data_IF_126115361903
#
_entry.id   IF_126115361903
#
_cell.length_a   1.000
_cell.length_b   1.000
_cell.length_c   1.000
_cell.angle_alpha   90.00
_cell.angle_beta   90.00
_cell.angle_gamma   90.00
#
_symmetry.space_group_name_H-M   'P 1'
#
loop_
_entity.id
_entity.type
_entity.pdbx_description
1 polymer ?
#
# COMPACT_ATOMS: atom_id res chain seq x y z
N UNK A 1 -33.32 62.00 31.06
CA UNK A 1 -32.13 62.00 30.66
C UNK A 1 -30.91 61.26 31.15
N UNK A 2 -30.98 59.87 30.49
CA UNK A 2 -29.79 59.39 31.29
C UNK A 2 -28.50 59.23 30.33
N UNK A 3 -27.63 59.97 31.25
CA UNK A 3 -26.49 59.56 30.14
C UNK A 3 -25.49 57.93 30.45
N UNK A 4 -25.69 58.02 29.22
CA UNK A 4 -24.37 56.51 29.06
C UNK A 4 -22.95 56.69 29.39
N UNK A 5 -22.05 56.31 30.47
CA UNK A 5 -21.15 56.11 30.27
C UNK A 5 -20.64 55.10 29.60
N UNK A 6 -19.70 55.04 28.68
CA UNK A 6 -18.89 54.49 27.98
C UNK A 6 -17.97 53.81 28.54
N UNK A 7 -17.53 52.62 28.98
CA UNK A 7 -16.37 52.12 29.05
C UNK A 7 -15.60 51.96 27.73
N UNK A 8 -14.60 52.32 27.85
CA UNK A 8 -13.36 51.87 27.45
C UNK A 8 -12.08 51.21 27.24
N UNK A 9 -12.87 49.52 26.51
CA UNK A 9 -12.32 48.53 27.11
C UNK A 9 -10.72 48.87 26.14
N UNK A 10 -9.10 49.17 27.06
CA UNK A 10 -7.97 49.20 26.72
C UNK A 10 -7.69 48.04 26.48
N UNK A 11 -7.83 47.24 25.28
CA UNK A 11 -7.38 46.28 24.26
C UNK A 11 -5.47 46.49 24.40
N UNK A 12 -4.95 45.44 25.49
CA UNK A 12 -3.48 45.53 25.28
C UNK A 12 -3.34 44.52 24.92
N UNK A 13 -2.47 45.27 23.48
CA UNK A 13 -1.99 44.00 22.78
C UNK A 13 -0.49 43.76 22.80
N UNK A 14 -0.57 42.15 22.90
CA UNK A 14 0.78 41.00 23.76
C UNK A 14 1.77 41.44 22.24
N UNK A 15 2.65 42.27 23.09
CA UNK A 15 3.73 41.93 22.42
C UNK A 15 4.89 41.20 22.61
N UNK A 16 5.53 40.23 21.73
CA UNK A 16 5.70 39.05 22.06
C UNK A 16 7.72 39.78 22.25
N UNK A 17 8.38 39.88 23.25
CA UNK A 17 9.24 39.67 23.54
C UNK A 17 10.39 38.63 23.58
N UNK A 18 11.36 38.35 22.89
CA UNK A 18 12.41 37.17 23.40
C UNK A 18 13.37 37.60 23.71
N UNK A 19 13.64 37.37 24.87
CA UNK A 19 15.06 37.99 25.60
C UNK A 19 16.40 36.96 24.98
N UNK A 20 17.26 37.15 24.56
CA UNK A 20 18.16 36.56 24.75
C UNK A 20 19.77 37.70 24.98
N UNK A 21 20.42 37.44 25.98
CA UNK A 21 21.46 38.04 26.37
C UNK A 21 21.30 39.22 26.81
N UNK A 22 20.58 39.20 27.84
CA UNK A 22 20.38 40.76 28.58
C UNK A 22 20.28 41.99 27.85
N UNK A 23 19.86 42.09 26.73
CA UNK A 23 19.65 43.62 25.98
C UNK A 23 18.39 43.24 25.01
N UNK A 24 16.82 44.10 25.62
CA UNK A 24 15.87 44.20 24.49
C UNK A 24 16.24 44.70 23.10
N UNK A 25 16.43 43.61 22.47
CA UNK A 25 16.10 43.89 20.65
C UNK A 25 14.81 44.40 20.04
N UNK A 26 13.80 45.16 19.70
CA UNK A 26 12.56 45.22 19.10
C UNK A 26 13.28 44.74 17.86
N UNK A 27 11.71 43.61 17.64
CA UNK A 27 11.79 42.47 16.16
C UNK A 27 10.58 43.63 15.47
N UNK A 28 11.09 44.33 14.46
CA UNK A 28 10.13 44.53 13.67
C UNK A 28 9.53 43.75 12.65
N UNK A 29 8.24 43.47 12.56
CA UNK A 29 8.07 42.09 11.87
C UNK A 29 7.70 42.76 10.37
N UNK A 30 8.00 42.35 9.56
CA UNK A 30 8.33 42.70 7.85
C UNK A 30 6.57 41.98 7.38
N UNK A 31 5.74 43.01 6.97
CA UNK A 31 4.70 42.35 6.27
C UNK A 31 5.02 42.26 4.61
N UNK A 32 5.13 40.88 4.23
CA UNK A 32 5.06 40.66 3.25
C UNK A 32 3.72 40.59 2.32
N UNK A 33 3.78 41.91 1.44
CA UNK A 33 2.44 41.54 0.86
C UNK A 33 2.95 40.56 -0.05
N UNK A 34 1.57 39.48 -0.20
CA UNK A 34 1.95 38.30 -1.59
C UNK A 34 0.57 39.12 -2.22
N UNK A 35 1.71 39.46 -3.46
CA UNK A 35 1.13 39.54 -4.68
C UNK A 35 0.28 38.60 -5.67
N UNK A 36 -0.75 38.24 -5.91
CA UNK A 36 -0.94 36.71 -6.75
C UNK A 36 -1.05 37.27 -8.48
N UNK A 37 0.21 36.59 -9.22
CA UNK A 37 0.10 36.65 -10.60
C UNK A 37 -0.78 35.82 -11.30
N UNK A 38 -1.55 36.18 -12.18
CA UNK A 38 -2.26 35.51 -13.36
C UNK A 38 -2.02 34.47 -13.60
N UNK A 39 -3.14 33.88 -13.54
CA UNK A 39 -3.72 33.05 -14.84
C UNK A 39 -2.93 32.79 -15.79
N UNK A 40 -2.48 31.32 -16.14
CA UNK A 40 -2.49 30.71 -17.88
C UNK A 40 -2.96 29.46 -17.44
N UNK A 41 -4.27 30.10 -18.53
CA UNK A 41 -4.80 28.67 -19.36
C UNK A 41 -3.72 28.42 -20.73
N UNK A 42 -3.54 26.84 -20.24
CA UNK A 42 -3.09 26.33 -21.61
C UNK A 42 -4.12 25.11 -22.13
N UNK A 43 -5.05 25.28 -23.09
CA UNK A 43 -5.92 24.75 -24.33
C UNK A 43 -4.68 23.78 -24.43
N UNK A 44 -5.16 22.54 -23.81
CA UNK A 44 -4.94 21.09 -24.31
C UNK A 44 -6.08 20.66 -25.47
N UNK A 45 -4.99 21.01 -26.46
CA UNK A 45 -5.97 20.26 -27.94
C UNK A 45 -5.80 18.88 -28.23
N UNK A 46 -6.74 18.22 -27.75
CA UNK A 46 -6.86 17.12 -28.35
C UNK A 46 -7.08 16.08 -29.64
N UNK A 47 -5.69 16.15 -29.90
CA UNK A 47 -5.68 15.26 -31.54
C UNK A 47 -6.50 13.59 -30.73
N UNK A 48 -7.33 12.63 -32.03
CA UNK A 48 -7.29 11.62 -32.01
C UNK A 48 -6.14 10.38 -32.05
N UNK A 49 -5.89 9.54 -31.38
CA UNK A 49 -5.37 8.74 -31.76
C UNK A 49 -5.91 7.21 -32.60
N UNK A 50 -6.42 7.13 -33.28
CA UNK A 50 -6.97 6.07 -34.19
C UNK A 50 -5.83 4.85 -34.70
N UNK A 51 -6.44 3.95 -34.92
CA UNK A 51 -6.62 2.55 -35.26
C UNK A 51 -5.71 1.59 -34.30
N UNK A 52 -7.01 0.53 -33.42
CA UNK A 52 -6.77 -1.17 -34.07
C UNK A 52 -8.32 -1.56 -34.55
N UNK A 53 -8.65 -1.57 -35.25
CA UNK A 53 -9.69 -2.29 -35.74
C UNK A 53 -8.98 -4.04 -36.11
N UNK A 54 -9.95 -4.66 -35.12
CA UNK A 54 -10.19 -6.21 -36.20
C UNK A 54 -11.32 -6.59 -35.54
N UNK A 55 -12.80 -6.53 -36.20
CA UNK A 55 -13.71 -7.29 -36.44
C UNK A 55 -14.02 -8.65 -35.78
N UNK A 56 -15.17 -8.94 -34.74
CA UNK A 56 -16.19 -9.85 -35.14
C UNK A 56 -17.31 -9.87 -35.10
N UNK A 57 -17.98 -9.28 -36.14
CA UNK A 57 -19.74 -9.34 -36.14
C UNK A 57 -20.77 -9.01 -35.18
N UNK A 58 -21.84 -8.28 -35.30
CA UNK A 58 -22.69 -7.66 -35.20
C UNK A 58 -23.95 -8.97 -35.83
N UNK A 59 -24.96 -9.60 -34.68
CA UNK A 59 -26.00 -10.02 -34.93
C UNK A 59 -26.64 -10.30 -33.69
N UNK A 60 -27.98 -8.83 -33.53
CA UNK A 60 -29.08 -8.89 -32.97
C UNK A 60 -29.78 -10.33 -32.24
N UNK A 61 -30.42 -9.80 -30.89
CA UNK A 61 -31.83 -9.69 -30.59
C UNK A 61 -32.09 -9.72 -28.89
N UNK A 62 -32.87 -9.05 -28.79
CA UNK A 62 -33.29 -8.73 -26.93
C UNK A 62 -34.36 -9.89 -26.84
N UNK A 63 -33.86 -10.64 -26.28
CA UNK A 63 -34.33 -12.11 -25.65
C UNK A 63 -34.46 -11.91 -23.70
N UNK A 64 -35.25 -11.45 -23.21
CA UNK A 64 -35.24 -11.32 -21.86
C UNK A 64 -35.39 -12.91 -21.59
N UNK A 65 -34.96 -13.21 -20.74
CA UNK A 65 -34.77 -14.37 -19.58
C UNK A 65 -35.25 -14.47 -18.61
N UNK A 66 -36.54 -15.26 -18.57
CA UNK A 66 -36.84 -15.40 -17.06
C UNK A 66 -36.40 -16.25 -16.34
N UNK A 67 -36.09 -16.54 -15.40
CA UNK A 67 -35.16 -17.85 -14.67
C UNK A 67 -35.79 -18.92 -14.41
N UNK A 68 -34.94 -19.87 -15.64
CA UNK A 68 -35.00 -21.66 -15.44
C UNK A 68 -33.90 -21.72 -14.44
N UNK A 69 -34.91 -22.80 -13.23
CA UNK A 69 -34.07 -23.18 -12.23
C UNK A 69 -33.02 -24.25 -12.83
N UNK A 70 -32.00 -24.13 -12.86
CA UNK A 70 -30.54 -25.08 -13.45
C UNK A 70 -30.13 -25.54 -12.26
N UNK A 71 -30.49 -26.54 -11.81
CA UNK A 71 -29.62 -27.58 -10.82
C UNK A 71 -28.37 -28.27 -11.79
N UNK A 72 -27.60 -27.51 -11.57
CA UNK A 72 -26.72 -27.76 -12.66
C UNK A 72 -25.34 -28.10 -10.72
N UNK A 73 -25.56 -29.49 -10.66
CA UNK A 73 -24.62 -29.46 -9.87
C UNK A 73 -22.82 -28.95 -10.54
N UNK A 74 -22.81 -27.89 -9.54
CA UNK A 74 -21.59 -27.48 -9.78
C UNK A 74 -20.17 -28.39 -9.25
N UNK A 75 -19.98 -29.57 -10.07
CA UNK A 75 -18.67 -30.29 -9.94
C UNK A 75 -17.49 -29.36 -9.86
N UNK A 76 -17.35 -28.64 -8.43
CA UNK A 76 -16.22 -27.56 -8.02
C UNK A 76 -14.96 -28.86 -8.22
N UNK A 77 -14.59 -28.83 -9.46
CA UNK A 77 -13.08 -28.81 -10.37
C UNK A 77 -12.44 -27.73 -9.08
N UNK A 78 -12.25 -28.38 -8.37
CA UNK A 78 -11.25 -27.12 -7.63
C UNK A 78 -9.82 -27.30 -8.14
N UNK A 79 -9.47 -26.58 -9.38
CA UNK A 79 -8.46 -26.40 -10.05
C UNK A 79 -7.25 -26.18 -8.42
N UNK A 80 -6.45 -27.47 -8.25
CA UNK A 80 -5.81 -27.43 -7.23
C UNK A 80 -4.56 -26.11 -7.42
N UNK A 81 -4.98 -24.77 -6.85
CA UNK A 81 -3.88 -24.02 -7.11
C UNK A 81 -3.40 -24.47 -5.82
N UNK A 82 -1.94 -25.58 -6.60
CA UNK A 82 -1.12 -25.67 -6.15
C UNK A 82 -0.40 -24.57 -5.02
N UNK A 83 -0.58 -24.93 -3.53
CA UNK A 83 0.13 -23.51 -2.48
C UNK A 83 1.19 -23.46 -3.31
N UNK A 84 1.85 -21.74 -3.13
CA UNK A 84 2.56 -21.26 -3.72
C UNK A 84 4.11 -21.57 -2.31
N UNK A 85 4.03 -22.98 -2.03
CA UNK A 85 4.94 -23.64 -1.14
C UNK A 85 6.11 -24.12 -2.07
N UNK A 86 7.40 -24.03 -1.45
CA UNK A 86 8.77 -24.12 -1.59
C UNK A 86 8.57 -26.11 -1.82
N UNK A 87 9.14 -26.59 -2.85
CA UNK A 87 9.39 -28.45 -2.46
C UNK A 87 10.08 -28.83 -1.80
N UNK A 88 11.31 -28.58 -1.39
CA UNK A 88 12.37 -28.88 -0.56
C UNK A 88 12.12 -29.01 0.87
N UNK A 89 11.27 -27.16 1.21
CA UNK A 89 11.35 -26.73 2.95
C UNK A 89 9.67 -26.71 2.95
N UNK A 90 9.05 -27.16 2.17
CA UNK A 90 7.26 -26.86 2.55
C UNK A 90 7.28 -25.73 3.04
N UNK A 91 7.61 -25.14 2.98
CA UNK A 91 7.15 -23.40 3.75
C UNK A 91 6.35 -22.43 2.62
N UNK A 92 5.58 -22.44 2.91
CA UNK A 92 4.63 -20.79 2.52
C UNK A 92 5.61 -19.40 2.34
N UNK A 93 5.60 -19.51 0.82
CA UNK A 93 6.35 -17.65 0.11
C UNK A 93 5.77 -16.83 -0.40
N UNK A 94 5.76 -15.91 0.01
CA UNK A 94 5.17 -14.78 -1.87
C UNK A 94 5.87 -15.35 -3.17
N UNK A 95 5.40 -14.44 -3.64
CA UNK A 95 5.63 -15.45 -5.60
C UNK A 95 7.27 -14.89 -6.08
N UNK A 96 7.67 -14.03 -5.53
CA UNK A 96 9.07 -13.16 -5.64
C UNK A 96 10.27 -13.36 -4.93
N UNK A 97 9.66 -14.33 -4.02
CA UNK A 97 10.46 -15.47 -3.34
C UNK A 97 10.47 -17.17 -3.55
N UNK A 98 9.94 -17.26 -4.74
CA UNK A 98 9.68 -18.69 -5.42
C UNK A 98 10.63 -18.28 -6.75
N UNK A 99 11.06 -19.78 -7.04
CA UNK A 99 11.66 -19.93 -8.70
C UNK A 99 10.87 -21.23 -9.28
N UNK A 100 10.18 -20.83 -10.20
CA UNK A 100 9.85 -22.51 -10.72
C UNK A 100 10.34 -23.26 -11.28
N UNK A 101 10.66 -24.37 -11.28
CA UNK A 101 11.59 -24.85 -11.62
C UNK A 101 10.95 -26.05 -12.67
N UNK A 102 11.28 -25.92 -13.78
CA UNK A 102 10.64 -26.18 -15.14
C UNK A 102 11.36 -27.15 -16.13
N UNK A 103 12.49 -27.23 -16.54
CA UNK A 103 13.17 -27.59 -17.65
C UNK A 103 14.09 -28.59 -16.60
N UNK A 104 14.31 -29.97 -17.57
CA UNK A 104 14.90 -31.28 -17.16
C UNK A 104 16.37 -30.88 -16.43
N UNK A 105 17.28 -29.81 -17.12
CA UNK A 105 18.42 -29.61 -16.36
C UNK A 105 18.54 -29.18 -14.57
N UNK A 106 17.38 -27.89 -14.66
CA UNK A 106 17.07 -27.39 -13.91
C UNK A 106 16.47 -28.39 -12.24
N UNK A 107 15.58 -29.33 -12.51
CA UNK A 107 15.16 -30.39 -11.82
C UNK A 107 16.30 -31.15 -11.39
N UNK A 108 17.06 -31.62 -12.36
CA UNK A 108 18.44 -32.55 -12.60
C UNK A 108 19.29 -32.03 -10.95
N UNK A 109 20.00 -30.99 -11.08
CA UNK A 109 21.10 -29.99 -10.54
C UNK A 109 20.39 -30.01 -9.48
N UNK A 110 18.81 -29.60 -8.93
CA UNK A 110 18.08 -29.22 -7.66
C UNK A 110 17.94 -30.90 -7.03
N UNK A 111 17.86 -31.66 -7.80
CA UNK A 111 17.75 -33.18 -7.38
C UNK A 111 19.05 -33.90 -6.80
N UNK A 112 20.40 -33.70 -7.66
CA UNK A 112 21.57 -34.07 -7.59
C UNK A 112 22.01 -32.74 -6.34
N UNK A 113 21.78 -31.61 -6.35
CA UNK A 113 22.27 -31.02 -5.08
C UNK A 113 21.95 -31.93 -3.54
N UNK A 114 20.47 -30.88 -3.45
CA UNK A 114 19.76 -31.99 -2.23
C UNK A 114 19.30 -33.48 -2.24
N UNK A 115 19.98 -34.58 -2.87
CA UNK A 115 19.90 -35.63 -3.27
C UNK A 115 17.96 -35.77 -2.92
N UNK A 116 17.43 -35.38 -3.63
CA UNK A 116 16.29 -35.16 -3.49
C UNK A 116 15.64 -36.00 -4.60
N UNK A 117 15.40 -37.42 -4.29
CA UNK A 117 15.07 -38.36 -5.45
C UNK A 117 13.15 -38.93 -5.59
N UNK A 118 13.29 -38.99 -6.72
CA UNK A 118 11.92 -39.11 -7.30
C UNK A 118 10.75 -38.43 -7.37
N UNK A 119 10.98 -36.77 -6.85
CA UNK A 119 9.93 -36.10 -6.76
C UNK A 119 9.49 -34.70 -7.81
N UNK A 120 10.52 -34.34 -8.52
CA UNK A 120 10.69 -33.18 -9.36
C UNK A 120 10.47 -34.24 -10.86
N UNK A 121 10.04 -35.07 -10.70
CA UNK A 121 10.27 -36.01 -12.17
C UNK A 121 8.80 -35.52 -12.89
N UNK A 122 7.50 -35.26 -11.67
CA UNK A 122 6.41 -35.73 -13.01
C UNK A 122 5.60 -33.83 -12.62
N UNK A 123 5.74 -32.80 -12.08
CA UNK A 123 5.47 -31.75 -12.28
C UNK A 123 6.33 -30.50 -12.37
N UNK A 124 6.50 -29.46 -12.73
CA UNK A 124 7.11 -28.01 -12.72
C UNK A 124 6.97 -27.52 -11.12
N UNK A 125 7.62 -27.71 -10.43
CA UNK A 125 8.09 -27.25 -8.80
C UNK A 125 8.60 -25.85 -8.49
N UNK A 126 7.93 -25.30 -7.57
CA UNK A 126 8.36 -24.34 -6.80
C UNK A 126 9.75 -24.50 -5.92
N UNK A 127 10.68 -23.82 -5.92
CA UNK A 127 11.91 -23.90 -4.84
C UNK A 127 12.31 -22.35 -4.89
N UNK A 128 12.08 -22.13 -2.97
CA UNK A 128 12.44 -21.07 -2.51
C UNK A 128 13.85 -20.76 -2.89
N UNK A 129 14.22 -18.84 -3.12
CA UNK A 129 15.58 -18.61 -3.42
C UNK A 129 16.22 -18.32 -2.74
N UNK A 130 15.86 -18.98 -1.16
CA UNK A 130 17.28 -19.21 -0.28
C UNK A 130 17.66 -20.45 -0.50
N UNK A 131 17.25 -21.60 -1.68
CA UNK A 131 17.73 -22.87 -1.28
C UNK A 131 18.36 -22.55 -3.07
N UNK A 132 17.94 -22.46 -3.47
CA UNK A 132 18.99 -21.52 -5.24
C UNK A 132 20.06 -20.56 -4.42
N UNK A 133 20.31 -19.93 -3.51
CA UNK A 133 21.15 -19.50 -3.47
C UNK A 133 21.99 -20.64 -2.39
N UNK A 134 22.03 -21.11 -1.39
CA UNK A 134 22.50 -22.39 -1.38
C UNK A 134 23.27 -22.75 -2.32
N UNK A 135 22.73 -23.49 -3.53
CA UNK A 135 23.48 -24.24 -4.57
C UNK A 135 24.03 -23.37 -4.91
N UNK A 136 24.25 -22.18 -5.45
CA UNK A 136 25.45 -21.19 -5.73
C UNK A 136 26.30 -20.47 -4.87
N UNK A 137 25.77 -20.36 -3.73
CA UNK A 137 26.84 -19.77 -2.62
C UNK A 137 28.10 -21.46 -2.24
N UNK A 138 27.49 -23.07 -2.72
CA UNK A 138 28.46 -23.95 -2.20
C UNK A 138 29.07 -24.25 -3.48
N UNK A 139 28.67 -24.03 -4.71
CA UNK A 139 29.82 -24.26 -6.04
C UNK A 139 30.59 -22.88 -6.51
N UNK A 140 30.41 -21.76 -5.95
CA UNK A 140 31.23 -20.39 -6.26
C UNK A 140 32.38 -20.83 -6.77
N UNK A 141 33.16 -21.56 -6.21
CA UNK A 141 34.62 -21.74 -6.41
C UNK A 141 34.53 -23.10 -7.74
N UNK A 142 33.63 -24.13 -7.99
CA UNK A 142 33.56 -24.98 -8.78
C UNK A 142 33.10 -24.63 -10.44
N UNK A 143 33.06 -23.40 -10.46
CA UNK A 143 33.04 -22.85 -11.93
C UNK A 143 33.48 -22.40 -12.36
N UNK A 144 34.82 -22.63 -12.24
CA UNK A 144 36.29 -22.39 -13.15
C UNK A 144 36.56 -23.15 -13.75
N UNK A 145 36.05 -24.44 -13.82
CA UNK A 145 35.94 -25.74 -14.10
C UNK A 145 34.86 -26.50 -14.58
N UNK A 146 34.70 -26.60 -16.00
CA UNK A 146 33.30 -27.31 -15.75
C UNK A 146 33.45 -28.02 -17.27
N UNK A 147 33.95 -29.36 -17.15
CA UNK A 147 34.59 -30.60 -17.75
C UNK A 147 33.90 -31.10 -18.13
N UNK A 148 32.51 -31.50 -17.38
CA UNK A 148 31.43 -32.73 -17.38
C UNK A 148 30.32 -32.19 -17.86
N UNK A 149 29.31 -32.82 -18.72
CA UNK A 149 27.82 -32.29 -18.60
C UNK A 149 27.37 -31.98 -17.52
N UNK A 150 27.49 -32.64 -16.76
CA UNK A 150 26.14 -32.01 -14.98
C UNK A 150 27.22 -30.92 -14.44
N UNK A 151 28.54 -30.65 -14.52
CA UNK A 151 29.05 -29.49 -14.26
C UNK A 151 28.83 -28.00 -15.17
N UNK A 152 28.58 -28.57 -16.41
CA UNK A 152 27.81 -27.29 -17.44
C UNK A 152 26.52 -27.21 -16.80
N UNK A 153 25.77 -27.92 -16.67
CA UNK A 153 24.53 -28.09 -16.53
C UNK A 153 24.16 -27.57 -15.20
N UNK A 154 24.85 -27.36 -14.30
CA UNK A 154 24.96 -26.76 -12.96
C UNK A 154 25.50 -24.92 -13.03
N UNK A 155 26.41 -24.84 -14.14
CA UNK A 155 27.04 -23.56 -14.33
C UNK A 155 26.03 -22.60 -14.96
N UNK A 156 25.34 -23.01 -16.04
CA UNK A 156 24.76 -23.24 -16.72
C UNK A 156 23.03 -22.62 -15.86
N UNK A 157 22.82 -23.35 -14.68
CA UNK A 157 21.84 -22.74 -13.90
C UNK A 157 22.43 -22.08 -13.01
N UNK A 158 23.50 -22.09 -12.43
CA UNK A 158 23.62 -20.93 -11.69
C UNK A 158 23.85 -19.78 -12.05
N UNK A 159 24.34 -19.75 -13.19
CA UNK A 159 24.89 -18.27 -14.20
C UNK A 159 22.88 -17.76 -14.33
N UNK A 160 22.18 -18.75 -15.03
CA UNK A 160 20.76 -17.81 -15.19
C UNK A 160 20.06 -17.60 -14.19
N UNK A 161 20.27 -17.88 -12.49
CA UNK A 161 19.19 -18.01 -11.41
C UNK A 161 20.80 -16.68 -10.78
N UNK A 162 21.83 -16.62 -11.24
CA UNK A 162 22.32 -15.17 -10.56
C UNK A 162 21.91 -13.99 -11.18
N UNK A 163 21.81 -13.78 -12.74
CA UNK A 163 21.68 -12.94 -13.87
C UNK A 163 19.69 -12.21 -13.37
N UNK A 164 18.98 -13.59 -12.92
CA UNK A 164 17.45 -13.52 -12.74
C UNK A 164 17.78 -12.63 -11.33
N UNK A 165 18.12 -12.87 -10.60
CA UNK A 165 18.62 -12.53 -8.76
C UNK A 165 19.14 -11.00 -9.23
N UNK A 166 19.89 -10.68 -9.95
CA UNK A 166 20.37 -9.30 -10.13
C UNK A 166 19.64 -8.37 -10.84
N UNK A 167 18.61 -9.05 -11.68
CA UNK A 167 17.56 -8.54 -12.31
C UNK A 167 16.44 -7.97 -11.22
N UNK A 168 16.04 -8.97 -10.50
CA UNK A 168 15.34 -8.57 -9.82
C UNK A 168 15.55 -7.88 -8.63
N UNK A 169 17.26 -7.88 -8.40
CA UNK A 169 17.55 -6.89 -7.16
C UNK A 169 17.20 -5.55 -7.79
N UNK A 170 17.51 -5.73 -9.16
CA UNK A 170 17.60 -3.86 -9.61
C UNK A 170 15.99 -3.33 -9.73
N UNK A 171 14.58 -4.21 -10.42
CA UNK A 171 13.87 -4.42 -10.23
C UNK A 171 12.88 -3.72 -8.91
N UNK A 172 13.44 -4.73 -7.96
CA UNK A 172 13.03 -4.23 -6.40
C UNK A 172 14.18 -3.26 -5.86
N UNK A 173 15.05 -2.65 -6.53
CA UNK A 173 15.61 -1.51 -6.34
C UNK A 173 15.07 -0.01 -6.76
N UNK A 174 14.63 -0.38 -7.82
CA UNK A 174 13.59 0.75 -8.71
C UNK A 174 12.88 1.08 -7.91
N UNK A 175 12.03 -0.46 -7.55
CA UNK A 175 10.16 -0.11 -6.98
C UNK A 175 10.54 0.72 -5.73
N UNK A 176 11.78 -0.19 -4.54
CA UNK A 176 11.84 0.72 -3.57
C UNK A 176 12.44 2.25 -3.37
N UNK A 177 13.08 2.69 -4.88
CA UNK A 177 13.36 3.94 -5.30
C UNK A 177 12.24 4.72 -5.37
N UNK A 178 11.41 4.34 -5.78
CA UNK A 178 10.24 4.86 -5.98
C UNK A 178 9.54 5.98 -5.53
N UNK A 179 10.02 7.04 -5.14
CA UNK A 179 9.45 8.17 -4.49
C UNK A 179 8.27 7.96 -4.94
N UNK A 180 7.14 7.78 -4.00
CA UNK A 180 5.90 8.57 -4.51
C UNK A 180 5.48 9.40 -3.41
N UNK A 181 4.03 10.40 -3.61
CA UNK A 181 3.79 11.75 -2.89
C UNK A 181 2.34 10.64 -2.26
N UNK A 182 2.81 10.83 -1.15
CA UNK A 182 1.38 10.71 0.01
C UNK A 182 0.31 11.72 -0.12
N UNK A 183 -0.78 11.43 -0.45
CA UNK A 183 -1.90 11.85 -1.31
C UNK A 183 -2.55 12.98 0.41
N UNK A 184 -2.03 12.15 1.16
CA UNK A 184 -2.29 13.18 2.63
C UNK A 184 -1.44 14.52 3.22
N UNK A 185 -0.23 14.29 2.91
CA UNK A 185 0.35 15.51 3.50
C UNK A 185 1.40 16.08 1.66
N UNK A 186 0.67 15.29 0.48
CA UNK A 186 1.81 15.86 -0.75
C UNK A 186 2.94 15.96 -0.40
N UNK A 187 3.88 15.05 0.46
CA UNK A 187 5.10 14.70 0.69
C UNK A 187 5.51 13.52 -0.24
N UNK A 188 6.53 13.50 -1.12
CA UNK A 188 7.53 13.07 -1.24
C UNK A 188 7.78 11.89 -0.37
N UNK A 189 7.53 10.63 -0.49
CA UNK A 189 8.10 9.46 0.66
C UNK A 189 8.92 8.25 0.01
N UNK A 190 9.66 7.38 0.44
CA UNK A 190 9.84 6.02 -0.06
C UNK A 190 8.87 5.33 -0.08
N UNK A 191 8.76 4.34 -1.32
CA UNK A 191 7.49 3.18 -1.05
C UNK A 191 7.90 2.11 0.17
N UNK A 192 8.78 2.29 1.00
CA UNK A 192 8.38 1.27 2.47
C UNK A 192 7.89 1.91 3.22
N UNK A 193 7.61 3.62 3.26
CA UNK A 193 6.87 4.34 4.18
C UNK A 193 5.95 4.69 3.82
N UNK A 194 5.32 4.47 2.65
CA UNK A 194 4.00 4.17 2.09
C UNK A 194 3.37 2.71 2.03
N UNK A 195 1.51 3.51 1.81
CA UNK A 195 1.30 2.16 1.76
C UNK A 195 -0.02 2.16 0.76
N UNK A 196 -0.62 1.74 -0.35
CA UNK A 196 -1.93 1.25 -0.79
C UNK A 196 -3.36 1.18 0.47
N UNK A 197 -3.67 1.56 0.20
CA UNK A 197 -5.11 1.57 1.61
C UNK A 197 -6.35 1.07 0.99
N UNK A 198 -7.12 0.23 1.04
CA UNK A 198 -8.11 -0.32 0.37
C UNK A 198 -9.29 0.96 1.02
N UNK A 199 -10.19 1.41 0.02
CA UNK A 199 -11.68 1.96 0.23
C UNK A 199 -11.88 2.73 1.94
N UNK A 200 -12.11 1.14 2.63
CA UNK A 200 -12.97 1.26 4.27
C UNK A 200 -11.48 2.13 4.56
N UNK A 201 -10.07 1.50 4.56
CA UNK A 201 -8.89 2.14 5.58
C UNK A 201 -9.24 3.77 4.98
N UNK A 202 -9.03 3.59 4.13
CA UNK A 202 -8.40 5.33 3.68
C UNK A 202 -10.10 6.21 4.44
N UNK A 203 -11.53 5.77 4.57
CA UNK A 203 -12.33 6.89 5.37
C UNK A 203 -11.78 6.63 6.53
N UNK A 204 -11.18 5.64 7.19
CA UNK A 204 -10.66 5.66 8.59
C UNK A 204 -9.82 6.70 8.94
N UNK A 205 -8.61 6.54 7.72
CA UNK A 205 -7.78 7.54 7.33
C UNK A 205 -8.25 8.43 7.85
N UNK A 206 -8.95 8.81 6.80
CA UNK A 206 -9.53 10.51 6.58
C UNK A 206 -10.47 10.89 7.66
N UNK A 207 -11.28 10.39 8.82
CA UNK A 207 -11.79 10.72 9.55
C UNK A 207 -10.88 10.83 11.16
N UNK A 208 -10.51 10.35 11.14
CA UNK A 208 -9.38 10.61 12.03
C UNK A 208 -8.68 12.33 11.53
N UNK A 209 -8.70 12.94 10.25
CA UNK A 209 -7.38 14.28 10.18
C UNK A 209 -9.22 14.91 9.92
N UNK A 210 -10.54 14.48 9.81
CA UNK A 210 -11.53 15.53 10.41
C UNK A 210 -11.49 16.14 11.74
N UNK A 211 -11.61 14.78 12.41
CA UNK A 211 -11.58 14.81 13.62
C UNK A 211 -10.20 15.51 13.98
N UNK A 212 -9.09 15.89 13.41
CA UNK A 212 -7.87 17.07 14.23
C UNK A 212 -8.60 18.35 13.21
N UNK A 213 -9.47 18.32 12.98
CA UNK A 213 -9.64 19.78 12.01
C UNK A 213 -9.05 19.99 10.62
N UNK A 214 -7.99 19.40 9.95
CA UNK A 214 -6.86 19.38 9.17
C UNK A 214 -7.53 18.89 7.91
N UNK A 215 -8.67 18.01 7.67
CA UNK A 215 -9.49 17.71 6.62
C UNK A 215 -10.50 18.31 6.39
N UNK A 216 -11.61 18.95 5.33
CA UNK A 216 -12.65 19.14 5.27
C UNK A 216 -13.49 17.41 4.62
N UNK A 217 -15.00 17.57 4.84
CA UNK A 217 -15.71 16.06 4.26
C UNK A 217 -15.52 15.84 2.80
N UNK A 218 -15.18 17.57 2.00
CA UNK A 218 -15.10 17.27 0.33
C UNK A 218 -13.44 16.66 0.08
N UNK A 219 -12.84 17.02 0.70
CA UNK A 219 -11.35 16.84 0.60
C UNK A 219 -11.19 14.79 0.72
N UNK A 220 -11.81 14.80 2.07
CA UNK A 220 -12.00 13.31 2.10
C UNK A 220 -12.54 12.59 1.06
N UNK A 221 -13.53 13.19 0.30
CA UNK A 221 -14.12 11.89 -0.50
C UNK A 221 -13.43 12.04 -1.62
N UNK A 222 -12.63 13.39 -2.08
CA UNK A 222 -11.84 12.95 -3.17
C UNK A 222 -10.59 11.74 -2.63
N UNK A 223 -9.91 11.58 -1.91
CA UNK A 223 -9.20 10.76 -1.45
C UNK A 223 -9.70 9.58 -1.11
N UNK A 224 -11.05 9.54 -0.29
CA UNK A 224 -11.83 8.01 -0.68
C UNK A 224 -12.16 7.35 -1.97
N UNK A 225 -12.30 8.44 -2.86
CA UNK A 225 -12.44 8.07 -4.66
C UNK A 225 -11.44 7.90 -5.29
N UNK A 226 -9.84 8.26 -4.59
CA UNK A 226 -8.78 8.02 -5.66
C UNK A 226 -8.22 6.58 -5.92
N UNK A 227 -7.20 6.57 -6.03
CA UNK A 227 -6.13 5.25 -5.62
C UNK A 227 -5.47 5.72 -3.99
N UNK A 228 -6.24 5.55 -2.80
CA UNK A 228 -5.06 6.63 -1.87
C UNK A 228 -3.55 5.58 -1.90
N UNK A 229 -2.96 6.78 -1.72
CA UNK A 229 -1.41 6.49 -1.48
C UNK A 229 -1.47 7.49 -0.07
N UNK A 230 -0.76 6.34 1.12
CA UNK A 230 -0.49 7.04 2.40
C UNK A 230 1.24 6.50 3.33
N UNK A 231 1.47 7.75 3.83
CA UNK A 231 2.47 7.01 4.43
C UNK A 231 2.36 6.96 6.29
N UNK A 232 2.66 5.46 6.44
CA UNK A 232 2.78 4.56 7.75
C UNK A 232 2.17 6.21 8.85
N UNK A 233 2.68 7.16 8.69
CA UNK A 233 2.72 8.05 9.99
C UNK A 233 1.72 8.78 10.44
N UNK A 234 0.89 9.21 9.21
CA UNK A 234 -0.66 9.62 8.93
C UNK A 234 -1.30 8.26 9.33
N UNK A 235 -1.30 7.05 9.47
CA UNK A 235 -1.73 6.03 9.84
C UNK A 235 -1.95 5.62 11.77
N UNK A 236 -0.60 6.73 12.08
CA UNK A 236 -0.59 6.51 13.60
C UNK A 236 -1.20 7.60 13.98
N UNK A 237 -1.20 8.75 13.35
CA UNK A 237 -1.68 9.96 13.68
C UNK A 237 -2.93 9.92 13.53
N UNK A 238 -4.08 9.10 12.20
CA UNK A 238 -5.65 8.80 12.27
C UNK A 238 -6.02 7.69 13.55
N UNK A 239 -5.24 6.71 13.86
CA UNK A 239 -5.17 5.85 15.04
C UNK A 239 -5.65 6.76 16.70
N UNK A 240 -4.87 7.57 16.39
CA UNK A 240 -4.57 8.34 17.88
C UNK A 240 -5.65 9.03 18.11
N UNK A 241 -5.76 10.04 17.16
CA UNK A 241 -6.85 10.74 17.06
C UNK A 241 -8.29 10.27 17.18
N UNK A 242 -9.03 8.97 16.70
CA UNK A 242 -9.88 8.50 17.37
C UNK A 242 -9.90 8.18 18.09
N UNK A 243 -8.78 7.23 19.41
CA UNK A 243 -8.75 7.17 20.24
C UNK A 243 -9.02 8.17 21.34
N UNK A 244 -8.19 9.20 20.87
CA UNK A 244 -8.72 10.49 21.89
C UNK A 244 -10.28 10.93 21.65
N UNK A 245 -10.55 11.24 20.73
CA UNK A 245 -11.90 11.31 20.27
C UNK A 245 -13.02 10.47 21.10
N UNK A 246 -12.97 9.09 21.06
CA UNK A 246 -13.60 7.92 21.82
C UNK A 246 -13.16 8.21 23.16
N UNK A 247 -12.20 8.90 23.62
CA UNK A 247 -11.78 8.39 25.40
C UNK A 247 -11.32 7.26 25.44
N UNK A 248 -10.70 6.55 24.41
CA UNK A 248 -9.81 5.07 24.55
C UNK A 248 -8.38 4.98 24.24
N UNK A 249 -7.82 4.08 25.42
CA UNK A 249 -6.33 4.04 25.56
C UNK A 249 -6.02 3.27 24.63
N UNK A 250 -6.69 2.12 23.88
CA UNK A 250 -6.60 0.95 23.26
C UNK A 250 -7.55 -0.28 22.51
N UNK A 251 -7.00 -0.88 21.48
CA UNK A 251 -7.98 -1.31 20.76
C UNK A 251 -8.78 -2.16 21.49
N UNK A 252 -8.29 -2.83 22.65
CA UNK A 252 -9.63 -3.65 23.64
C UNK A 252 -10.65 -2.88 24.22
N UNK A 253 -10.45 -1.48 24.43
CA UNK A 253 -11.51 -0.39 24.94
C UNK A 253 -12.25 0.21 23.90
N UNK A 254 -11.52 0.20 22.51
CA UNK A 254 -12.57 0.67 21.56
C UNK A 254 -13.30 -0.43 20.86
N UNK A 255 -13.23 -2.07 21.20
CA UNK A 255 -14.09 -2.45 20.47
C UNK A 255 -15.36 -3.43 21.49
N UNK A 256 -14.71 -2.53 22.97
CA UNK A 256 -15.79 -2.58 23.75
C UNK A 256 -16.56 -1.25 23.68
N UNK A 257 -16.46 -0.20 22.75
CA UNK A 257 -17.07 1.34 22.68
C UNK A 257 -18.73 0.84 22.42
N UNK A 258 -19.39 1.41 23.24
CA UNK A 258 -20.95 1.32 22.68
C UNK A 258 -21.23 2.24 21.57
N UNK A 259 -21.92 1.65 21.06
CA UNK A 259 -22.69 2.29 19.35
C UNK A 259 -23.27 3.61 19.21
N UNK A 260 -23.49 4.22 20.38
CA UNK A 260 -23.96 5.04 20.79
C UNK A 260 -22.62 6.25 20.79
N UNK A 261 -21.57 5.58 21.39
CA UNK A 261 -20.67 6.89 21.60
C UNK A 261 -19.58 6.80 20.23
N UNK A 262 -19.90 5.70 19.38
CA UNK A 262 -19.37 6.56 17.98
C UNK A 262 -20.31 6.76 16.99
N UNK A 263 -21.60 7.77 17.58
CA UNK A 263 -22.30 8.42 16.51
C UNK A 263 -21.71 9.76 15.60
N UNK A 264 -20.92 10.44 16.48
CA UNK A 264 -20.23 11.19 15.85
C UNK A 264 -19.69 10.82 14.76
N UNK A 265 -18.54 9.81 14.67
CA UNK A 265 -17.62 8.96 13.87
C UNK A 265 -19.00 8.59 12.40
N UNK A 266 -19.61 8.42 12.65
CA UNK A 266 -20.98 7.46 12.45
C UNK A 266 -21.39 9.04 11.38
N UNK A 267 -21.52 9.81 12.11
CA UNK A 267 -22.44 11.30 11.15
C UNK A 267 -21.48 11.85 10.28
N UNK A 268 -20.31 11.38 10.44
CA UNK A 268 -18.79 12.38 9.64
C UNK A 268 -18.81 10.92 8.68
N UNK A 269 -18.77 9.49 8.50
CA UNK A 269 -18.89 9.06 7.48
C UNK A 269 -20.32 9.14 6.39
N UNK A 270 -21.67 8.84 7.25
CA UNK A 270 -22.47 8.97 6.22
C UNK A 270 -22.11 10.14 5.12
N UNK A 271 -21.51 11.46 5.79
CA UNK A 271 -21.42 12.57 4.85
C UNK A 271 -20.51 12.60 4.15
N UNK A 272 -19.49 11.07 3.77
CA UNK A 272 -18.46 11.01 3.06
C UNK A 272 -19.17 9.81 1.95
N UNK A 273 -19.67 8.69 2.67
CA UNK A 273 -20.27 7.68 1.97
C UNK A 273 -21.50 7.23 2.84
N UNK A 274 -22.54 7.68 2.51
CA UNK A 274 -23.65 7.08 2.79
C UNK A 274 -24.25 5.48 2.94
N UNK A 275 -23.41 4.63 1.98
CA UNK A 275 -23.06 3.53 2.14
C UNK A 275 -22.69 2.70 3.01
N UNK A 276 -21.93 3.69 3.83
CA UNK A 276 -20.76 3.05 5.13
C UNK A 276 -21.07 2.49 5.97
N UNK A 277 -21.52 1.57 6.77
CA UNK A 277 -21.80 0.89 7.93
C UNK A 277 -20.70 1.19 9.23
N UNK A 278 -21.25 1.42 10.01
CA UNK A 278 -20.51 1.28 11.37
C UNK A 278 -19.74 -0.33 11.65
N UNK A 279 -20.13 -1.11 11.17
CA UNK A 279 -19.51 -2.42 11.08
C UNK A 279 -18.16 -2.56 10.13
N UNK A 280 -18.37 -1.55 8.52
CA UNK A 280 -17.76 -1.81 8.34
C UNK A 280 -16.01 -0.86 8.89
N UNK A 281 -16.51 0.05 9.23
CA UNK A 281 -15.80 0.89 9.94
C UNK A 281 -14.74 0.38 10.78
N UNK A 282 -15.46 -0.44 11.89
CA UNK A 282 -15.28 -1.47 13.06
C UNK A 282 -13.97 -1.93 12.66
N UNK A 283 -14.97 -2.88 11.32
CA UNK A 283 -13.33 -4.01 10.41
C UNK A 283 -12.49 -3.07 9.89
N UNK A 284 -12.77 -2.14 9.12
CA UNK A 284 -11.60 -1.01 8.60
C UNK A 284 -10.25 -0.63 9.85
N UNK A 285 -10.85 0.21 11.24
CA UNK A 285 -10.27 0.48 11.90
C UNK A 285 -9.53 -0.88 12.44
N UNK A 286 -10.03 -2.05 12.43
CA UNK A 286 -8.97 -2.97 13.28
C UNK A 286 -8.02 -3.56 12.41
N UNK A 287 -8.40 -3.51 11.11
CA UNK A 287 -7.31 -3.88 9.95
C UNK A 287 -6.22 -2.58 9.68
N UNK A 288 -6.92 -1.72 10.18
CA UNK A 288 -5.60 -0.12 9.87
C UNK A 288 -4.75 -0.85 11.29
N UNK A 289 -5.41 -0.92 12.45
CA UNK A 289 -4.85 -0.91 13.68
C UNK A 289 -3.55 -2.12 13.48
N UNK A 290 -3.80 -3.32 12.79
CA UNK A 290 -3.07 -4.36 12.59
C UNK A 290 -2.24 -4.82 11.83
N UNK A 291 -2.20 -3.54 10.57
CA UNK A 291 -1.10 -3.40 9.66
C UNK A 291 0.11 -2.74 9.75
N UNK A 292 1.05 -3.89 10.13
CA UNK A 292 2.64 -2.74 10.49
C UNK A 292 3.07 -2.16 9.25
N UNK A 293 3.70 -1.61 9.87
CA UNK A 293 5.14 -0.96 8.69
C UNK A 293 5.36 -2.59 8.10
N UNK A 294 5.61 -2.99 6.91
CA UNK A 294 6.90 -3.52 6.47
C UNK A 294 8.18 -2.99 6.72
N UNK A 295 8.68 -3.44 8.54
CA UNK A 295 9.99 -3.17 8.43
C UNK A 295 11.26 -3.63 7.91
N UNK A 296 12.02 -2.92 7.05
CA UNK A 296 12.98 -3.38 6.34
C UNK A 296 14.13 -4.20 7.08
N UNK A 297 13.97 -5.69 7.96
CA UNK A 297 14.91 -6.29 8.80
C UNK A 297 16.27 -5.44 7.43
N UNK A 298 16.56 -5.25 8.21
CA UNK A 298 18.42 -4.41 7.85
C UNK A 298 18.36 -4.72 9.52
N UNK A 299 18.87 -5.58 9.78
CA UNK A 299 20.32 -6.79 10.43
C UNK A 299 21.01 -7.92 10.04
#
# INVERSE_FOLDING_TARGET
MNEAVVKEEVIEGGFNFTFKNGEYVEVKQEEIEQKPEYFLEQEIKTEPIDFFENNSDELCEDVKPEPKESVSKIQKVSDKITERVCKLCHKRRPTHLLKLIKTKDEKTVVSEFFKFEGYLETMASYVCVSHIKTIIKDNEDKLKFANTPSEQRLRTFITQNIYLMEANKKSMKTWTSQRQICQVCHMVKESSQLFIAPKNIRMTIMIGFILRGTHSIDRAKAYVMAKGITCYSHRKESIDMIFEHLGVRNIEEFSKCAAFAMSDLVDIVEDIDSNFTVKQFMVAFNTLFIKKPKVSSSL
#
